data_IF_452113917479
#
_entry.id   IF_452113917479
#
_cell.length_a   1.000
_cell.length_b   1.000
_cell.length_c   1.000
_cell.angle_alpha   90.00
_cell.angle_beta   90.00
_cell.angle_gamma   90.00
#
_symmetry.space_group_name_H-M   'P 1'
#
loop_
_entity.id
_entity.type
_entity.pdbx_description
1 polymer ?
#
# COMPACT_ATOMS: atom_id res chain seq x y z
N UNK A 1 22.75 -18.05 28.24
CA UNK A 1 22.94 -16.91 27.33
C UNK A 1 22.59 -16.48 25.67
N UNK A 2 21.61 -16.07 25.44
CA UNK A 2 20.88 -16.72 24.08
C UNK A 2 21.93 -15.46 23.48
N UNK A 3 22.46 -15.65 21.83
CA UNK A 3 23.19 -15.13 21.41
C UNK A 3 22.57 -13.90 20.91
N UNK A 4 23.08 -13.03 20.48
CA UNK A 4 23.08 -11.45 19.33
C UNK A 4 22.68 -11.91 18.29
N UNK A 5 21.14 -11.85 18.38
CA UNK A 5 20.45 -11.28 17.24
C UNK A 5 20.47 -10.23 16.43
N UNK A 6 21.20 -10.16 15.56
CA UNK A 6 21.59 -9.59 14.79
C UNK A 6 20.39 -8.78 13.69
N UNK A 7 19.88 -7.96 14.50
CA UNK A 7 18.22 -7.30 13.86
C UNK A 7 18.59 -6.46 12.56
N UNK A 8 19.67 -6.13 12.30
CA UNK A 8 20.10 -4.91 10.95
C UNK A 8 20.30 -5.55 9.65
N UNK A 9 19.08 -6.23 9.15
CA UNK A 9 18.58 -6.56 8.04
C UNK A 9 17.55 -7.09 7.73
N UNK A 10 16.47 -5.93 7.56
CA UNK A 10 15.02 -6.47 7.21
C UNK A 10 15.24 -6.01 5.67
N UNK A 11 15.13 -7.37 4.94
CA UNK A 11 15.15 -6.97 3.15
C UNK A 11 13.32 -6.55 2.92
N UNK A 12 12.61 -5.53 3.18
CA UNK A 12 12.00 -5.74 2.76
C UNK A 12 11.54 -6.09 1.47
N UNK A 13 11.13 -7.51 0.76
CA UNK A 13 10.58 -7.26 -0.73
C UNK A 13 9.46 -7.91 -1.29
N UNK A 14 9.15 -6.82 -2.09
CA UNK A 14 7.41 -6.63 -2.12
C UNK A 14 6.52 -7.80 -2.73
N UNK A 15 7.85 -8.22 -3.75
CA UNK A 15 7.38 -9.90 -4.71
C UNK A 15 6.89 -10.95 -3.65
N UNK A 16 7.58 -10.83 -2.51
CA UNK A 16 7.71 -12.06 -1.55
C UNK A 16 6.00 -11.83 -0.51
N UNK A 17 5.91 -10.69 -0.31
CA UNK A 17 4.91 -10.31 0.54
C UNK A 17 3.52 -10.33 -0.54
N UNK A 18 3.38 -9.86 -1.90
CA UNK A 18 2.48 -10.34 -2.82
C UNK A 18 2.24 -11.63 -2.98
N UNK A 19 3.13 -12.35 -3.24
CA UNK A 19 3.18 -13.57 -3.43
C UNK A 19 2.25 -14.36 -1.65
N UNK A 20 2.96 -13.82 -0.86
CA UNK A 20 1.51 -14.26 0.43
C UNK A 20 0.23 -13.85 0.31
N UNK A 21 -0.16 -13.02 -0.76
CA UNK A 21 -1.45 -12.74 -0.95
C UNK A 21 -2.17 -13.82 -1.79
N UNK A 22 -1.36 -14.28 -2.60
CA UNK A 22 -1.62 -15.12 -3.78
C UNK A 22 -2.48 -16.75 -3.04
N UNK A 23 -2.14 -17.21 -1.82
CA UNK A 23 -2.80 -18.15 -1.44
C UNK A 23 -3.67 -17.95 0.00
N UNK A 24 -4.20 -16.33 -0.07
CA UNK A 24 -4.95 -16.02 0.54
C UNK A 24 -6.49 -16.45 -0.69
N UNK A 25 -6.97 -17.34 -0.22
CA UNK A 25 -8.54 -17.29 -1.07
C UNK A 25 -9.87 -16.54 -0.58
N UNK A 26 -9.29 -15.33 -0.82
CA UNK A 26 -10.44 -14.17 -0.68
C UNK A 26 -11.28 -14.49 -2.47
N UNK A 27 -12.55 -14.94 -1.68
CA UNK A 27 -13.51 -14.90 -2.47
C UNK A 27 -13.63 -13.53 -3.35
N UNK A 28 -13.11 -13.27 -4.34
CA UNK A 28 -13.74 -11.64 -5.01
C UNK A 28 -15.37 -11.99 -4.74
N UNK A 29 -16.03 -10.57 -4.47
CA UNK A 29 -17.54 -10.89 -4.24
C UNK A 29 -17.70 -10.62 -5.78
N UNK A 30 -18.77 -11.35 -6.60
CA UNK A 30 -18.74 -10.96 -7.77
C UNK A 30 -20.03 -10.12 -8.08
N UNK A 31 -20.07 -9.28 -6.43
CA UNK A 31 -21.43 -8.25 -6.84
C UNK A 31 -20.17 -6.92 -7.27
N UNK A 32 -20.86 -6.59 -8.66
CA UNK A 32 -20.14 -4.93 -9.20
C UNK A 32 -20.80 -4.32 -8.32
N UNK A 33 -20.09 -3.57 -7.09
CA UNK A 33 -20.64 -2.57 -6.66
C UNK A 33 -20.44 -1.19 -7.96
N UNK A 34 -21.63 -0.63 -8.19
CA UNK A 34 -21.89 0.36 -9.11
C UNK A 34 -21.72 1.74 -8.62
N UNK A 35 -20.41 1.76 -9.53
CA UNK A 35 -19.79 3.33 -9.49
C UNK A 35 -20.76 4.48 -9.78
N UNK A 36 -20.79 4.88 -9.18
CA UNK A 36 -21.93 6.92 -9.05
C UNK A 36 -21.40 7.83 -9.95
N UNK A 37 -21.91 8.39 -10.74
CA UNK A 37 -20.91 9.21 -11.48
C UNK A 37 -19.98 10.38 -10.91
N UNK A 38 -19.77 10.24 -9.53
CA UNK A 38 -18.47 11.16 -9.51
C UNK A 38 -17.76 10.29 -9.27
N UNK A 39 -17.86 9.08 -8.54
CA UNK A 39 -16.71 8.32 -9.08
C UNK A 39 -15.86 8.05 -10.63
N UNK A 40 -17.00 7.63 -11.36
CA UNK A 40 -16.63 7.68 -12.94
C UNK A 40 -15.91 9.09 -13.38
N UNK A 41 -16.32 9.78 -13.05
CA UNK A 41 -15.91 11.01 -13.40
C UNK A 41 -14.27 11.47 -12.57
N UNK A 42 -14.40 11.20 -11.34
CA UNK A 42 -12.94 11.30 -10.98
C UNK A 42 -11.81 9.89 -10.79
N UNK A 43 -12.46 8.16 -11.67
CA UNK A 43 -11.57 7.49 -11.89
C UNK A 43 -10.84 8.15 -13.45
N UNK A 44 -11.95 8.84 -14.47
CA UNK A 44 -11.35 9.70 -15.61
C UNK A 44 -10.24 10.40 -15.40
N UNK A 45 -10.64 11.30 -14.12
CA UNK A 45 -9.11 12.44 -14.42
C UNK A 45 -8.12 11.87 -13.66
N UNK A 46 -8.43 11.06 -12.19
CA UNK A 46 -7.34 10.21 -11.94
C UNK A 46 -6.12 9.16 -12.63
N UNK A 47 -6.93 8.65 -13.76
CA UNK A 47 -6.29 7.46 -14.62
C UNK A 47 -4.74 8.57 -15.61
N UNK A 48 -5.23 9.83 -15.92
CA UNK A 48 -4.80 10.20 -16.89
C UNK A 48 -3.79 11.55 -15.87
N UNK A 49 -3.04 10.98 -14.72
CA UNK A 49 -2.13 11.67 -14.03
C UNK A 49 -0.91 11.23 -14.18
N UNK A 50 0.37 12.26 -14.27
CA UNK A 50 1.70 11.59 -14.72
C UNK A 50 2.03 10.47 -13.45
N UNK A 51 2.49 9.35 -13.84
CA UNK A 51 2.97 8.32 -12.52
C UNK A 51 4.19 8.56 -13.22
N UNK A 52 4.40 8.09 -11.96
CA UNK A 52 6.21 8.11 -12.11
C UNK A 52 7.23 7.25 -12.79
N UNK A 53 6.85 6.17 -12.78
CA UNK A 53 6.71 4.80 -13.46
C UNK A 53 7.04 5.02 -15.29
N UNK A 54 6.01 6.12 -15.91
CA UNK A 54 5.43 6.33 -16.78
C UNK A 54 6.96 6.61 -18.12
N UNK A 55 7.94 7.16 -17.52
CA UNK A 55 9.22 7.16 -18.32
C UNK A 55 9.44 5.63 -18.46
N UNK A 56 9.35 4.55 -18.02
CA UNK A 56 9.82 3.17 -18.02
C UNK A 56 8.92 2.95 -19.85
N UNK A 57 7.87 3.60 -20.09
CA UNK A 57 6.83 2.88 -20.95
C UNK A 57 6.53 3.45 -22.65
N UNK A 58 6.46 3.01 -23.29
CA UNK A 58 6.06 4.49 -24.74
C UNK A 58 4.90 4.39 -24.88
N UNK A 59 4.68 5.29 -25.87
CA UNK A 59 3.28 6.05 -25.54
C UNK A 59 1.71 5.36 -25.51
N UNK A 60 1.80 4.61 -26.20
CA UNK A 60 0.98 3.30 -26.35
C UNK A 60 0.61 2.45 -25.45
N UNK A 61 2.11 2.07 -24.80
CA UNK A 61 2.18 1.09 -23.60
C UNK A 61 1.38 2.04 -22.13
N UNK A 62 1.33 3.52 -22.14
CA UNK A 62 1.15 4.56 -21.46
C UNK A 62 -0.79 4.00 -21.51
N UNK A 63 -0.98 4.47 -23.08
CA UNK A 63 -2.37 4.26 -22.93
C UNK A 63 -2.59 2.98 -22.80
N UNK A 64 -2.58 1.56 -23.33
CA UNK A 64 -3.03 0.63 -22.89
C UNK A 64 -2.78 0.85 -21.32
N UNK A 65 -2.15 0.91 -20.62
CA UNK A 65 -1.90 1.14 -18.87
C UNK A 65 -3.33 1.04 -18.25
N UNK A 66 -3.26 3.16 -19.01
CA UNK A 66 -4.59 3.63 -18.61
C UNK A 66 -6.05 2.82 -18.72
N UNK A 67 -6.18 2.25 -19.74
CA UNK A 67 -7.09 1.78 -20.19
C UNK A 67 -7.37 0.54 -19.19
N UNK A 68 -6.34 -0.41 -18.92
CA UNK A 68 -6.29 -2.18 -17.72
C UNK A 68 -6.30 -1.12 -16.46
N UNK A 69 -5.48 -0.03 -16.16
CA UNK A 69 -5.98 1.03 -14.56
C UNK A 69 -7.33 1.29 -14.87
N UNK A 70 -8.49 1.98 -15.86
CA UNK A 70 -9.55 2.23 -15.59
C UNK A 70 -10.77 1.01 -15.29
N UNK A 71 -10.40 0.04 -15.98
CA UNK A 71 -10.82 -1.33 -16.02
C UNK A 71 -11.11 -1.89 -14.71
N UNK A 72 -9.31 -1.88 -14.10
CA UNK A 72 -9.50 -2.15 -12.97
C UNK A 72 -10.21 -1.60 -11.52
N UNK A 73 -10.46 -0.56 -11.81
CA UNK A 73 -10.72 0.39 -10.76
C UNK A 73 -12.52 0.64 -10.64
N UNK A 74 -12.65 0.52 -11.97
CA UNK A 74 -14.29 -0.16 -12.60
C UNK A 74 -14.81 -1.41 -11.74
N UNK A 75 -13.73 -2.40 -11.78
CA UNK A 75 -14.11 -4.14 -11.32
C UNK A 75 -13.83 -3.99 -10.08
N UNK A 76 -13.19 -3.11 -9.31
CA UNK A 76 -13.07 -3.17 -7.74
C UNK A 76 -14.58 -3.11 -7.50
N UNK A 77 -14.74 -4.16 -6.13
CA UNK A 77 -16.38 -4.38 -5.52
C UNK A 77 -16.03 -3.34 -4.14
N UNK A 78 -15.59 -2.09 -3.80
CA UNK A 78 -15.44 -1.50 -2.86
C UNK A 78 -15.80 -0.04 -3.56
N UNK A 79 -16.42 1.09 -2.92
CA UNK A 79 -16.34 2.41 -3.39
C UNK A 79 -14.93 3.18 -3.16
N UNK A 80 -15.16 3.87 -4.56
CA UNK A 80 -13.85 4.62 -4.91
C UNK A 80 -13.57 5.63 -4.15
N UNK A 81 -12.50 6.34 -4.03
CA UNK A 81 -12.14 7.42 -3.65
C UNK A 81 -10.36 7.43 -3.91
N UNK A 82 -10.68 9.24 -4.11
CA UNK A 82 -9.38 9.71 -4.83
C UNK A 82 -8.00 9.20 -3.98
N UNK A 83 -7.27 8.98 -4.92
CA UNK A 83 -5.52 8.18 -4.00
C UNK A 83 -5.80 7.20 -3.86
N UNK A 84 -6.76 5.67 -4.00
CA UNK A 84 -6.98 4.73 -4.63
C UNK A 84 -6.31 4.27 -6.04
N UNK A 85 -6.37 5.37 -6.97
CA UNK A 85 -6.06 5.48 -8.54
C UNK A 85 -3.61 5.28 -7.63
N UNK A 86 -3.58 5.78 -6.91
CA UNK A 86 -2.19 5.57 -6.86
C UNK A 86 -1.19 4.30 -6.38
N UNK A 87 -2.23 3.70 -5.95
CA UNK A 87 -2.17 2.22 -4.82
C UNK A 87 -2.30 1.31 -6.23
N UNK A 88 -3.59 1.47 -7.01
CA UNK A 88 -3.49 0.23 -8.08
C UNK A 88 -2.60 0.42 -8.83
N UNK A 89 -2.24 1.82 -9.08
CA UNK A 89 -1.35 1.92 -10.81
C UNK A 89 0.15 1.50 -10.18
N UNK A 90 0.51 1.51 -8.62
CA UNK A 90 1.74 1.04 -8.68
C UNK A 90 1.87 -0.12 -8.56
N UNK A 91 0.77 -0.92 -8.22
CA UNK A 91 0.93 -2.36 -7.97
C UNK A 91 0.68 -3.15 -9.60
N UNK A 92 -0.57 -2.64 -9.85
CA UNK A 92 -0.28 -3.06 -11.54
C UNK A 92 0.96 -2.52 -12.41
N UNK A 93 1.38 -1.73 -11.75
CA UNK A 93 2.74 -1.60 -12.46
C UNK A 93 3.68 -2.48 -12.36
N UNK A 94 3.62 -3.22 -10.73
CA UNK A 94 4.55 -3.91 -10.38
C UNK A 94 4.46 -5.19 -11.52
N UNK A 95 3.21 -6.04 -11.43
CA UNK A 95 2.90 -6.83 -12.36
C UNK A 95 3.44 -6.37 -13.76
N UNK A 96 3.39 -5.48 -14.19
CA UNK A 96 3.88 -5.14 -15.65
C UNK A 96 5.74 -5.38 -15.51
N UNK A 97 6.45 -4.50 -15.19
CA UNK A 97 7.43 -4.90 -14.80
C UNK A 97 8.48 -6.28 -14.68
N UNK A 98 7.61 -6.90 -13.99
CA UNK A 98 7.58 -8.19 -13.44
C UNK A 98 7.60 -8.76 -14.77
N UNK A 99 6.48 -8.59 -15.35
CA UNK A 99 6.64 -9.56 -16.99
C UNK A 99 7.85 -9.54 -17.90
N UNK A 100 8.17 -8.22 -17.95
CA UNK A 100 9.40 -7.27 -19.04
C UNK A 100 10.62 -7.84 -18.60
N UNK A 101 10.44 -7.80 -17.25
CA UNK A 101 11.99 -8.38 -16.89
C UNK A 101 12.12 -9.94 -16.64
N UNK A 102 11.16 -10.45 -16.28
CA UNK A 102 10.88 -12.26 -16.13
C UNK A 102 11.33 -12.89 -17.67
N UNK A 103 10.98 -12.12 -18.65
CA UNK A 103 11.58 -12.50 -20.36
C UNK A 103 12.85 -12.24 -20.27
N UNK A 104 13.63 -11.64 -19.67
CA UNK A 104 15.11 -11.34 -19.61
C UNK A 104 16.41 -12.48 -19.04
N UNK A 105 15.33 -13.54 -19.08
CA UNK A 105 16.27 -14.82 -18.31
C UNK A 105 16.09 -15.73 -19.34
N UNK A 106 15.52 -15.70 -20.72
CA UNK A 106 15.68 -16.27 -22.14
C UNK A 106 16.98 -15.28 -22.68
N UNK A 107 18.15 -16.77 -22.93
CA UNK A 107 19.14 -15.78 -24.12
C UNK A 107 19.25 -15.05 -24.54
N UNK A 108 19.79 -13.65 -24.67
CA UNK A 108 20.14 -12.82 -25.62
C UNK A 108 20.77 -13.52 -27.02
N UNK A 109 20.78 -14.48 -27.45
CA UNK A 109 21.06 -15.72 -28.23
C UNK A 109 19.73 -15.86 -28.94
N UNK A 110 18.75 -16.29 -28.09
CA UNK A 110 17.36 -16.37 -28.85
C UNK A 110 16.80 -15.74 -29.25
N UNK A 111 16.90 -14.14 -29.11
CA UNK A 111 15.80 -12.70 -29.15
C UNK A 111 16.45 -12.26 -30.90
N UNK A 112 17.97 -12.97 -31.21
CA UNK A 112 18.32 -12.77 -32.54
C UNK A 112 17.55 -13.25 -33.44
N UNK A 113 17.59 -14.43 -33.51
CA UNK A 113 16.60 -15.48 -34.01
C UNK A 113 15.00 -15.86 -34.04
N UNK A 114 14.18 -14.91 -32.87
CA UNK A 114 12.98 -14.86 -32.84
C UNK A 114 12.23 -13.35 -32.64
N UNK A 115 12.83 -12.32 -33.60
CA UNK A 115 12.53 -10.85 -33.54
C UNK A 115 11.62 -10.97 -34.61
N UNK A 116 11.39 -11.97 -35.46
CA UNK A 116 10.11 -12.21 -36.41
C UNK A 116 8.98 -13.09 -35.13
N UNK A 117 8.83 -13.43 -34.14
CA UNK A 117 8.33 -14.16 -33.48
C UNK A 117 7.24 -13.51 -32.18
N UNK A 118 7.77 -12.46 -31.86
CA UNK A 118 6.73 -12.10 -31.30
C UNK A 118 5.70 -11.34 -31.72
N UNK A 119 4.56 -12.43 -32.48
CA UNK A 119 3.63 -12.15 -32.99
C UNK A 119 2.63 -11.52 -31.37
N UNK A 120 2.34 -9.93 -31.49
CA UNK A 120 1.73 -9.68 -30.21
C UNK A 120 0.62 -10.19 -30.35
N UNK A 121 0.18 -10.88 -29.68
CA UNK A 121 -0.96 -12.29 -29.18
C UNK A 121 -2.06 -10.88 -29.61
N UNK A 122 -3.69 -11.53 -30.95
CA UNK A 122 -4.34 -10.79 -31.27
C UNK A 122 -5.16 -10.24 -30.23
N UNK A 123 -4.93 -10.64 -28.70
CA UNK A 123 -5.75 -9.86 -27.84
C UNK A 123 -5.02 -8.60 -27.06
N UNK A 124 -5.46 -7.21 -27.86
CA UNK A 124 -4.10 -5.89 -27.49
C UNK A 124 -4.73 -5.70 -25.80
N UNK A 125 -4.20 -6.25 -25.17
CA UNK A 125 -4.11 -6.27 -23.58
C UNK A 125 -2.71 -5.81 -23.07
N UNK A 126 -2.58 -5.23 -22.01
CA UNK A 126 -1.16 -4.86 -21.71
C UNK A 126 -0.67 -6.60 -20.74
N UNK A 127 -1.66 -7.21 -20.52
CA UNK A 127 -1.76 -8.39 -19.16
C UNK A 127 -2.56 -9.20 -20.23
N UNK A 128 -2.04 -10.78 -19.96
CA UNK A 128 -2.86 -12.11 -20.61
C UNK A 128 -3.91 -12.20 -19.54
N UNK A 129 -5.07 -12.65 -19.69
CA UNK A 129 -6.23 -12.65 -18.76
C UNK A 129 -5.71 -13.22 -17.93
N UNK A 130 -5.18 -14.35 -17.31
CA UNK A 130 -4.85 -15.21 -16.40
C UNK A 130 -3.99 -14.00 -15.56
N UNK A 131 -2.76 -13.74 -16.19
CA UNK A 131 -2.00 -12.44 -15.57
C UNK A 131 -2.78 -11.54 -14.69
N UNK A 132 -3.80 -11.01 -15.44
CA UNK A 132 -4.41 -10.23 -15.13
C UNK A 132 -5.78 -10.52 -14.37
N UNK A 133 -6.00 -11.61 -14.42
CA UNK A 133 -7.38 -11.92 -12.75
C UNK A 133 -6.79 -11.97 -11.53
N UNK A 134 -5.43 -12.75 -11.96
CA UNK A 134 -4.39 -12.88 -10.52
C UNK A 134 -3.68 -11.57 -9.69
N UNK A 135 -3.33 -10.50 -10.73
CA UNK A 135 -3.30 -9.43 -10.31
C UNK A 135 -4.40 -8.64 -9.49
N UNK A 136 -5.95 -8.76 -10.52
CA UNK A 136 -6.83 -8.19 -10.12
C UNK A 136 -7.31 -8.41 -8.61
N UNK A 137 -7.02 -9.75 -8.37
CA UNK A 137 -7.57 -10.77 -7.02
C UNK A 137 -6.55 -10.17 -6.23
N UNK A 138 -5.56 -9.82 -5.96
CA UNK A 138 -4.23 -9.46 -5.42
C UNK A 138 -4.40 -8.41 -4.75
N UNK A 139 -4.61 -6.79 -5.69
CA UNK A 139 -5.04 -5.90 -5.48
C UNK A 139 -6.06 -5.69 -4.83
N UNK A 140 -7.29 -6.28 -5.01
CA UNK A 140 -8.57 -6.54 -4.13
C UNK A 140 -8.10 -6.56 -2.65
N UNK A 141 -7.26 -8.04 -2.89
CA UNK A 141 -7.06 -8.45 -1.24
C UNK A 141 -6.22 -7.26 -0.18
N UNK A 142 -5.15 -6.68 -0.89
CA UNK A 142 -4.77 -5.78 0.03
C UNK A 142 -5.14 -4.41 0.25
N UNK A 143 -6.33 -4.26 -0.96
CA UNK A 143 -6.95 -2.82 -0.70
C UNK A 143 -7.78 -3.04 0.68
N UNK A 144 -8.47 -4.31 0.24
CA UNK A 144 -9.72 -4.80 1.23
C UNK A 144 -8.90 -4.85 2.84
N UNK A 145 -8.24 -5.09 3.13
CA UNK A 145 -7.05 -5.83 3.98
C UNK A 145 -6.47 -4.33 4.66
N UNK A 146 -5.57 -3.68 3.88
CA UNK A 146 -4.79 -1.97 4.04
C UNK A 146 -5.65 -0.78 4.12
N UNK A 147 -6.21 -0.98 3.27
CA UNK A 147 -7.07 0.43 2.20
C UNK A 147 -8.65 0.58 2.84
N UNK A 148 -9.04 0.29 2.50
CA UNK A 148 -10.84 0.23 2.80
C UNK A 148 -10.74 0.32 4.38
N UNK A 149 -9.91 0.30 5.39
CA UNK A 149 -10.75 -0.12 6.99
C UNK A 149 -10.09 1.83 7.20
N UNK A 150 -9.48 2.28 6.38
CA UNK A 150 -9.21 3.73 6.94
C UNK A 150 -10.54 4.21 6.26
N UNK A 151 -10.85 3.97 4.76
CA UNK A 151 -12.27 4.53 3.85
C UNK A 151 -13.46 4.50 4.51
N UNK A 152 -14.06 3.37 4.82
CA UNK A 152 -14.97 2.73 5.45
C UNK A 152 -15.53 3.33 6.95
N UNK A 153 -16.77 3.56 6.79
CA UNK A 153 -17.33 3.77 8.01
C UNK A 153 -17.25 5.37 7.74
N UNK A 154 -17.41 6.24 6.52
CA UNK A 154 -17.14 7.67 6.39
C UNK A 154 -15.72 8.19 7.34
N UNK A 155 -14.61 7.49 6.93
CA UNK A 155 -13.11 7.37 7.59
C UNK A 155 -12.73 7.83 8.97
N UNK A 156 -13.70 6.71 9.69
CA UNK A 156 -14.28 6.59 11.12
C UNK A 156 -12.43 6.42 11.57
N UNK A 157 -11.97 5.31 11.22
CA UNK A 157 -10.80 4.67 11.78
C UNK A 157 -9.66 5.40 11.25
N UNK A 158 -9.76 6.45 10.17
CA UNK A 158 -8.74 7.26 9.71
C UNK A 158 -8.82 8.56 10.10
N UNK A 159 -9.82 9.12 11.05
CA UNK A 159 -10.51 10.03 12.06
C UNK A 159 -9.36 9.96 13.25
N UNK A 160 -10.12 8.65 14.02
CA UNK A 160 -8.70 8.20 14.82
C UNK A 160 -7.95 8.08 14.96
N UNK A 161 -7.32 7.45 14.08
CA UNK A 161 -5.74 7.58 13.82
C UNK A 161 -5.18 8.99 13.86
N UNK A 162 -5.66 9.61 12.93
CA UNK A 162 -5.48 10.78 12.77
C UNK A 162 -5.54 11.46 13.89
N UNK A 163 -5.86 12.00 14.70
CA UNK A 163 -6.13 12.07 16.28
C UNK A 163 -4.83 12.13 17.48
N UNK A 164 -4.38 10.61 16.90
CA UNK A 164 -3.38 9.96 17.44
C UNK A 164 -1.93 11.00 17.39
N UNK A 165 -2.08 10.65 15.79
CA UNK A 165 -1.21 11.47 15.41
C UNK A 165 -0.95 12.67 15.48
N UNK A 166 -1.98 13.56 15.51
CA UNK A 166 -2.18 15.04 15.89
C UNK A 166 -1.61 14.92 17.48
N UNK A 167 -1.90 13.92 18.23
CA UNK A 167 -1.60 13.87 20.18
C UNK A 167 -0.17 13.66 20.07
N UNK A 168 0.70 12.64 18.78
CA UNK A 168 1.93 12.15 18.73
C UNK A 168 2.76 13.64 18.57
N UNK A 169 2.37 14.43 17.12
CA UNK A 169 2.74 15.72 16.65
C UNK A 169 3.23 16.63 17.68
N UNK A 170 2.38 16.97 18.74
CA UNK A 170 2.57 18.03 19.71
C UNK A 170 2.92 17.10 21.20
N UNK A 171 3.30 16.12 21.70
CA UNK A 171 4.31 15.56 22.36
C UNK A 171 5.68 15.98 21.88
N UNK A 172 6.20 16.28 20.57
CA UNK A 172 7.00 16.49 19.84
C UNK A 172 7.38 18.27 19.80
N UNK A 173 6.36 18.86 19.98
CA UNK A 173 6.69 20.49 19.79
C UNK A 173 6.00 21.14 18.37
N UNK A 174 5.53 20.11 17.40
CA UNK A 174 4.65 20.68 17.08
C UNK A 174 3.38 20.51 16.85
N UNK A 175 2.43 21.47 16.70
CA UNK A 175 1.14 22.11 16.62
C UNK A 175 0.81 21.71 15.45
N UNK A 176 -0.36 20.82 15.45
CA UNK A 176 -1.08 20.90 14.21
C UNK A 176 -2.49 20.98 14.27
N UNK A 177 -3.41 22.02 13.97
CA UNK A 177 -4.65 21.92 13.75
C UNK A 177 -5.56 20.87 12.98
N UNK A 178 -6.78 20.61 14.03
CA UNK A 178 -7.19 19.52 13.40
C UNK A 178 -8.06 19.60 11.90
N UNK A 179 -8.31 20.65 11.30
CA UNK A 179 -8.88 21.25 10.22
C UNK A 179 -7.32 20.82 9.19
N UNK A 180 -5.94 21.22 9.86
CA UNK A 180 -5.06 21.15 8.63
C UNK A 180 -4.46 19.49 8.45
N UNK A 181 -5.03 18.68 9.67
CA UNK A 181 -4.03 17.43 9.64
C UNK A 181 -4.95 16.52 8.53
N UNK A 182 -6.18 16.70 7.59
CA UNK A 182 -6.21 16.18 6.54
C UNK A 182 -5.59 16.54 5.26
N UNK A 183 -4.90 17.34 5.13
CA UNK A 183 -3.90 17.36 3.87
C UNK A 183 -3.22 16.36 3.92
N UNK A 184 -2.86 15.70 5.02
CA UNK A 184 -1.82 14.42 4.91
C UNK A 184 -2.42 13.08 4.85
N UNK A 185 -3.53 13.55 4.42
CA UNK A 185 -4.43 12.18 3.34
C UNK A 185 -4.28 12.33 2.20
N UNK A 186 -3.63 13.10 1.33
CA UNK A 186 -2.71 13.03 0.09
C UNK A 186 -1.13 12.72 0.57
N UNK A 187 -0.68 12.01 1.20
CA UNK A 187 0.53 10.88 1.63
C UNK A 187 -0.11 9.70 2.11
N UNK A 188 -0.94 9.62 2.70
CA UNK A 188 -1.24 8.29 3.49
C UNK A 188 -2.29 7.47 2.83
N UNK A 189 -3.22 7.67 2.02
CA UNK A 189 -4.18 7.17 1.31
C UNK A 189 -3.65 7.49 0.03
N UNK A 190 -2.00 7.83 -0.54
CA UNK A 190 -1.74 7.13 -1.52
C UNK A 190 -0.62 6.51 -1.29
N UNK A 191 -0.22 6.26 -0.30
CA UNK A 191 0.91 5.08 0.54
C UNK A 191 2.38 6.14 -0.14
N UNK A 192 2.46 7.22 -0.01
CA UNK A 192 3.42 8.09 -0.10
C UNK A 192 3.91 7.83 -1.17
N UNK A 193 3.41 7.32 -2.45
CA UNK A 193 4.00 6.94 -4.00
C UNK A 193 3.86 8.35 -4.42
N UNK A 194 3.32 9.69 -3.91
CA UNK A 194 3.69 11.05 -4.66
C UNK A 194 4.99 11.41 -3.88
N UNK A 195 5.75 10.69 -2.32
CA UNK A 195 6.51 11.56 -1.85
C UNK A 195 7.93 10.98 -1.84
N UNK A 196 8.09 10.20 -2.78
CA UNK A 196 9.49 9.06 -2.52
C UNK A 196 10.37 9.47 -3.69
N UNK A 197 11.38 9.33 -3.59
CA UNK A 197 12.94 10.21 -4.36
C UNK A 197 12.33 8.68 -5.53
N UNK A 198 12.42 7.62 -5.57
CA UNK A 198 12.37 6.84 -6.43
C UNK A 198 11.33 5.87 -6.58
N UNK A 199 10.84 4.76 -7.75
CA UNK A 199 10.21 3.66 -7.98
C UNK A 199 10.73 2.69 -6.83
N UNK A 200 11.93 2.58 -6.64
CA UNK A 200 12.80 1.41 -5.54
C UNK A 200 11.82 2.07 -4.22
N UNK A 201 12.01 3.14 -3.73
CA UNK A 201 11.99 3.33 -2.88
C UNK A 201 10.31 3.62 -2.53
N UNK A 202 9.52 2.97 -3.35
CA UNK A 202 8.09 3.56 -3.32
C UNK A 202 7.49 1.80 -3.45
N UNK A 203 8.30 1.25 -4.01
CA UNK A 203 8.08 -0.71 -3.44
C UNK A 203 8.65 -0.73 -2.39
N UNK A 204 9.69 -0.57 -1.72
CA UNK A 204 10.17 -1.02 -0.46
C UNK A 204 9.00 -0.06 0.80
N UNK A 205 8.02 0.82 0.59
CA UNK A 205 7.07 1.35 1.51
C UNK A 205 5.72 0.73 0.98
N UNK A 206 5.59 0.51 0.01
CA UNK A 206 4.27 -0.43 0.09
C UNK A 206 4.84 -1.48 0.69
N UNK A 207 5.76 -2.94 0.78
CA UNK A 207 5.97 -3.73 0.98
C UNK A 207 5.97 -3.51 2.54
N UNK A 208 6.56 -1.95 2.97
CA UNK A 208 6.16 -2.23 4.74
C UNK A 208 5.14 -1.74 5.30
N UNK A 209 4.07 -1.38 4.48
CA UNK A 209 2.57 -0.86 4.90
C UNK A 209 1.51 -2.22 4.63
N UNK A 210 1.63 -3.55 3.55
CA UNK A 210 1.44 -4.50 3.61
C UNK A 210 1.78 -5.12 4.33
N UNK A 211 3.25 -5.25 5.30
CA UNK A 211 3.48 -5.97 6.07
C UNK A 211 3.51 -5.61 7.52
N UNK A 212 2.49 -4.49 7.99
CA UNK A 212 2.18 -4.17 9.00
C UNK A 212 0.96 -3.55 9.03
N UNK A 213 0.36 -3.93 10.71
CA UNK A 213 -0.84 -3.26 10.78
C UNK A 213 -1.44 -1.66 10.00
N UNK A 214 -2.78 -2.00 9.55
CA UNK A 214 -3.27 -0.21 8.90
C UNK A 214 -2.94 0.76 10.04
N UNK A 215 -2.49 0.82 10.88
CA UNK A 215 -1.75 2.01 11.78
C UNK A 215 -0.72 2.30 11.36
N UNK A 216 0.03 1.48 10.42
CA UNK A 216 1.45 2.37 9.90
C UNK A 216 1.85 3.37 8.97
N UNK A 217 0.81 3.78 8.58
CA UNK A 217 0.80 5.10 7.64
C UNK A 217 0.77 6.16 8.14
N UNK A 218 0.36 6.01 9.67
CA UNK A 218 0.05 7.36 10.37
C UNK A 218 1.46 7.13 11.20
N UNK A 219 2.02 6.28 11.68
CA UNK A 219 3.42 5.56 12.23
C UNK A 219 4.51 6.55 11.01
N UNK A 220 4.47 6.40 10.11
CA UNK A 220 4.87 7.10 8.64
C UNK A 220 4.93 8.33 8.34
N UNK A 221 3.66 8.71 8.83
CA UNK A 221 2.83 10.04 8.93
C UNK A 221 4.37 10.79 10.20
N UNK A 222 4.36 10.56 10.83
CA UNK A 222 5.09 10.66 12.23
C UNK A 222 6.78 10.88 11.80
N UNK A 223 6.96 9.89 11.17
CA UNK A 223 8.58 9.96 11.10
C UNK A 223 9.07 10.19 9.95
N UNK A 224 8.24 11.01 8.54
CA UNK A 224 8.70 11.33 7.77
C UNK A 224 7.74 12.96 7.27
N UNK A 225 7.54 13.31 8.90
CA UNK A 225 6.63 14.37 8.89
C UNK A 225 7.29 15.57 8.29
N UNK A 226 8.73 16.12 8.48
CA UNK A 226 9.69 16.72 8.48
C UNK A 226 9.42 17.09 6.52
N UNK A 227 9.80 15.92 5.62
CA UNK A 227 9.68 15.55 4.39
C UNK A 227 8.36 16.17 3.94
N UNK A 228 7.40 15.51 4.42
CA UNK A 228 6.04 15.69 3.70
C UNK A 228 5.61 16.82 4.35
N UNK A 229 5.79 18.07 5.40
CA UNK A 229 6.06 19.38 5.66
C UNK A 229 6.14 20.08 4.56
N UNK A 230 7.61 19.92 4.22
CA UNK A 230 8.65 20.53 3.61
C UNK A 230 8.90 19.62 2.06
N UNK A 231 7.81 19.52 1.87
CA UNK A 231 7.65 18.89 0.74
C UNK A 231 8.78 18.57 0.11
N UNK A 232 9.70 18.03 0.70
CA UNK A 232 10.92 16.85 0.15
C UNK A 232 10.45 15.37 -0.14
N UNK A 233 11.57 15.15 -1.27
CA UNK A 233 11.45 13.61 -1.59
C UNK A 233 11.93 12.45 -0.20
N UNK A 234 11.30 11.74 -0.11
CA UNK A 234 12.05 10.82 1.09
C UNK A 234 12.58 9.62 0.57
N UNK A 235 13.72 9.28 0.89
CA UNK A 235 14.48 7.74 0.14
C UNK A 235 14.49 7.08 1.57
N UNK A 236 14.38 5.91 1.71
CA UNK A 236 13.94 5.10 2.26
C UNK A 236 15.24 3.86 2.38
N UNK A 237 16.11 4.09 3.98
CA UNK A 237 17.00 3.58 4.55
C UNK A 237 16.73 2.05 4.69
N UNK A 238 16.82 0.95 4.38
CA UNK A 238 15.84 -0.32 4.48
C UNK A 238 16.25 -0.84 6.58
N UNK A 239 17.70 -0.24 6.85
CA UNK A 239 18.29 -0.84 8.05
C UNK A 239 17.87 -0.42 9.39
N UNK A 240 16.78 0.82 9.30
CA UNK A 240 17.20 1.64 10.24
C UNK A 240 15.84 1.95 10.56
N UNK A 241 14.68 2.23 9.76
CA UNK A 241 13.22 1.73 10.04
C UNK A 241 12.57 1.43 11.12
N UNK A 242 12.34 0.13 10.51
CA UNK A 242 11.57 -0.71 12.01
C UNK A 242 12.08 -0.28 13.23
N UNK A 243 13.38 -0.45 13.84
CA UNK A 243 13.55 0.26 15.41
C UNK A 243 12.45 1.48 15.53
N UNK A 244 12.71 2.18 14.58
CA UNK A 244 11.95 3.82 14.75
C UNK A 244 10.36 2.92 14.65
N UNK A 245 10.17 2.68 13.85
CA UNK A 245 8.74 2.43 13.42
C UNK A 245 8.14 2.05 14.92
N UNK A 246 9.03 0.38 15.45
CA UNK A 246 8.45 0.03 16.83
C UNK A 246 8.25 1.24 18.07
N UNK A 247 9.70 1.76 18.07
CA UNK A 247 9.11 2.80 18.76
C UNK A 247 8.28 3.87 18.94
N UNK A 248 7.75 4.13 17.83
CA UNK A 248 6.51 4.83 17.31
C UNK A 248 5.30 4.27 17.59
N UNK A 249 5.40 2.74 17.61
CA UNK A 249 4.32 2.68 17.79
C UNK A 249 3.51 2.11 19.56
N UNK A 250 4.73 1.65 20.27
CA UNK A 250 4.66 1.51 21.41
C UNK A 250 3.65 3.04 21.83
N UNK A 251 4.15 4.02 21.49
CA UNK A 251 3.73 5.40 21.57
C UNK A 251 2.01 5.79 21.15
N UNK A 252 1.57 4.99 20.23
CA UNK A 252 0.65 5.19 19.55
C UNK A 252 -0.12 4.25 20.17
N UNK A 253 -0.24 3.45 20.87
CA UNK A 253 -0.95 2.56 21.60
C UNK A 253 -1.00 2.64 22.77
N UNK A 254 -0.25 3.40 23.55
CA UNK A 254 -0.61 4.02 24.44
C UNK A 254 -1.49 5.72 24.44
N UNK A 255 -1.24 5.94 23.29
CA UNK A 255 -2.12 7.49 22.96
C UNK A 255 -3.73 6.58 22.70
N UNK A 256 -3.78 5.64 22.16
CA UNK A 256 -4.92 4.85 21.64
C UNK A 256 -5.50 4.55 23.27
N UNK A 257 -5.05 3.73 24.11
CA UNK A 257 -5.68 3.61 25.75
C UNK A 257 -6.44 4.55 25.98
N UNK A 258 -5.80 5.57 26.23
CA UNK A 258 -5.80 6.56 26.74
C UNK A 258 -6.95 7.67 26.15
N UNK A 259 -7.03 7.50 24.92
CA UNK A 259 -8.31 7.77 24.18
C UNK A 259 -9.33 6.81 24.92
N UNK A 260 -9.34 5.75 24.50
CA UNK A 260 -10.37 4.89 24.86
C UNK A 260 -10.66 4.90 26.26
N UNK A 261 -10.13 4.70 27.15
CA UNK A 261 -10.66 5.48 28.76
C UNK A 261 -11.29 6.73 28.84
N UNK A 262 -10.84 7.30 28.02
CA UNK A 262 -11.63 8.97 27.87
C UNK A 262 -12.89 9.08 27.53
N UNK A 263 -13.55 7.73 26.85
CA UNK A 263 -14.92 7.90 26.14
C UNK A 263 -15.79 7.96 27.20
N UNK A 264 -16.69 8.49 27.84
CA UNK A 264 -18.04 7.80 28.46
C UNK A 264 -18.66 6.44 28.04
N UNK A 265 -18.61 5.47 28.78
CA UNK A 265 -18.90 4.27 28.89
C UNK A 265 -20.34 4.25 28.19
N UNK A 266 -20.58 3.87 27.18
CA UNK A 266 -21.55 3.57 26.36
C UNK A 266 -21.57 1.83 26.39
N UNK A 267 -22.93 1.41 26.98
CA UNK A 267 -23.20 0.23 27.42
C UNK A 267 -22.38 -1.02 26.40
N UNK A 268 -22.12 -1.58 27.27
CA UNK A 268 -21.27 -3.09 26.71
C UNK A 268 -21.80 -4.25 26.04
N UNK A 269 -22.44 -4.33 24.76
CA UNK A 269 -22.28 -5.02 24.00
C UNK A 269 -22.06 -4.65 22.51
N UNK A 270 -20.65 -5.65 22.16
CA UNK A 270 -19.77 -5.41 20.97
C UNK A 270 -18.45 -4.62 20.88
N UNK A 271 -17.28 -5.37 22.01
CA UNK A 271 -16.31 -4.47 22.12
C UNK A 271 -15.91 -5.65 22.32
N UNK A 272 -15.67 -6.80 21.68
CA UNK A 272 -14.75 -8.16 21.27
C UNK A 272 -14.09 -8.45 20.63
N UNK A 273 -13.29 -8.15 19.92
CA UNK A 273 -12.38 -8.44 18.50
C UNK A 273 -11.26 -7.51 18.37
N UNK A 274 -10.61 -6.32 18.75
CA UNK A 274 -9.78 -5.95 18.44
C UNK A 274 -8.51 -5.87 19.02
N UNK A 275 -8.37 -5.82 20.17
CA UNK A 275 -7.62 -5.49 20.92
C UNK A 275 -6.86 -6.50 21.34
N UNK A 276 -6.08 -7.68 21.04
CA UNK A 276 -5.98 -9.25 21.10
C UNK A 276 -4.38 -9.38 20.14
N UNK A 277 -4.82 -8.58 19.27
CA UNK A 277 -3.65 -9.05 17.75
C UNK A 277 -2.67 -7.34 17.41
N UNK A 278 -2.86 -6.96 18.01
CA UNK A 278 -1.66 -5.56 17.86
C UNK A 278 0.07 -6.09 18.51
N UNK A 279 0.26 -6.37 19.62
CA UNK A 279 1.65 -6.84 19.96
C UNK A 279 1.70 -8.60 19.67
N UNK A 280 1.36 -8.91 18.87
CA UNK A 280 1.50 -10.37 18.58
C UNK A 280 2.01 -10.40 16.90
N UNK A 281 1.13 -9.73 15.88
CA UNK A 281 1.50 -9.59 14.40
C UNK A 281 2.65 -8.92 14.11
N UNK A 282 3.16 -8.30 14.82
CA UNK A 282 4.60 -7.95 14.61
C UNK A 282 5.29 -9.17 14.94
N UNK A 283 5.65 -9.91 15.71
CA UNK A 283 5.87 -11.04 16.56
C UNK A 283 6.01 -11.98 15.61
N UNK A 284 4.89 -12.30 15.37
CA UNK A 284 4.50 -13.21 13.73
C UNK A 284 5.17 -13.25 12.98
N UNK A 285 4.77 -11.62 12.18
CA UNK A 285 4.93 -11.76 11.13
C UNK A 285 6.71 -11.91 10.70
N UNK A 286 7.60 -10.78 11.60
CA UNK A 286 8.90 -11.29 12.31
C UNK A 286 9.29 -13.01 12.12
N UNK A 287 8.57 -13.42 12.75
CA UNK A 287 8.98 -14.74 13.44
C UNK A 287 8.51 -15.78 11.90
N UNK A 288 7.62 -15.18 11.26
CA UNK A 288 7.55 -16.37 9.87
C UNK A 288 7.95 -16.28 9.26
N UNK A 289 8.58 -14.87 8.72
CA UNK A 289 9.74 -14.62 7.64
C UNK A 289 11.02 -14.98 8.39
N UNK A 290 11.39 -15.14 9.35
CA UNK A 290 12.77 -15.92 10.03
C UNK A 290 12.68 -17.42 9.98
N UNK A 291 11.36 -18.18 9.90
CA UNK A 291 11.28 -19.43 10.13
C UNK A 291 11.42 -20.18 8.97
N UNK A 292 11.73 -19.22 7.24
CA UNK A 292 11.28 -20.04 6.26
C UNK A 292 12.79 -19.44 5.49
N UNK A 293 13.87 -19.37 6.14
CA UNK A 293 15.12 -19.51 5.72
C UNK A 293 15.99 -20.04 6.50
N UNK A 294 15.53 -21.51 7.00
CA UNK A 294 16.64 -21.72 7.47
C UNK A 294 16.46 -23.26 6.44
#
# INVERSE_FOLDING_TARGET
MPENLDSSKCTLNLRELIQAYEGQSAVVPTLDVEKNQNDLKTIDVDINRNFPFYVHMTDDEKQLFRNELKKTLLRLPVSYVQSMCDIVAVLMYFYYAEMRNGSSLVSLAERENTASAIDTSESGGLYDEETYERMFKIIYNILKEKYVPLIDDQFKMYLENNDIFIKMMKQRGVEIPSSKSLIYTNSTLTWFSRSMDSMNDIYKMFALIISCPTSIVFLLLVHYFDFIENKKMIKMDDNDIMPKIIKLEKEFLKLQEEQDTSKPKMSKKAIIYGVVTGAVVAGAVLFGIFKKYK
#
